data_IF_986140824178
#
_entry.id   IF_986140824178
#
_cell.length_a   1.000
_cell.length_b   1.000
_cell.length_c   1.000
_cell.angle_alpha   90.00
_cell.angle_beta   90.00
_cell.angle_gamma   90.00
#
_symmetry.space_group_name_H-M   'P 1'
#
loop_
_entity.id
_entity.type
_entity.pdbx_description
1 polymer ?
#
# COMPACT_ATOMS: atom_id res chain seq x y z
N UNK A 1 -18.25 26.51 -31.94
CA UNK A 1 -19.03 26.92 -30.53
C UNK A 1 -18.74 28.36 -30.90
N UNK A 2 -19.69 29.26 -30.26
CA UNK A 2 -19.71 30.58 -29.89
C UNK A 2 -18.01 31.17 -29.18
N UNK A 3 -17.98 32.35 -29.42
CA UNK A 3 -16.83 33.11 -29.10
C UNK A 3 -16.77 33.67 -27.36
N UNK A 4 -15.71 33.30 -26.61
CA UNK A 4 -16.07 33.89 -25.75
C UNK A 4 -16.58 34.54 -25.04
N UNK A 5 -16.39 35.90 -26.31
CA UNK A 5 -16.72 37.29 -26.28
C UNK A 5 -17.92 37.24 -26.93
N UNK A 6 -18.86 36.39 -27.20
CA UNK A 6 -20.17 36.43 -27.58
C UNK A 6 -21.14 35.92 -26.48
N UNK A 7 -20.07 35.13 -25.20
CA UNK A 7 -20.77 34.64 -23.86
C UNK A 7 -20.98 36.04 -22.62
N UNK A 8 -19.58 36.68 -22.91
CA UNK A 8 -19.18 37.85 -21.82
C UNK A 8 -20.80 38.92 -22.40
N UNK A 9 -20.77 39.39 -23.76
CA UNK A 9 -21.70 39.99 -24.18
C UNK A 9 -23.02 39.93 -23.39
N UNK A 10 -23.44 38.60 -23.35
CA UNK A 10 -24.59 38.13 -22.98
C UNK A 10 -25.03 38.28 -21.67
N UNK A 11 -23.82 38.40 -20.75
CA UNK A 11 -24.37 38.02 -19.48
C UNK A 11 -24.26 39.09 -18.82
N UNK A 12 -23.56 40.41 -19.15
CA UNK A 12 -22.70 41.60 -18.12
C UNK A 12 -23.34 42.58 -18.53
N UNK A 13 -23.81 43.11 -20.40
CA UNK A 13 -23.63 44.33 -21.37
C UNK A 13 -22.72 44.77 -21.09
N UNK A 14 -22.56 45.98 -22.32
CA UNK A 14 -21.37 46.92 -22.07
C UNK A 14 -21.18 48.06 -20.94
N UNK A 15 -20.82 47.73 -19.89
CA UNK A 15 -20.41 48.98 -18.88
C UNK A 15 -18.80 48.81 -19.08
N UNK A 16 -18.23 49.98 -18.42
CA UNK A 16 -17.03 50.66 -17.84
C UNK A 16 -16.39 49.35 -16.45
N UNK A 17 -17.23 48.92 -16.24
CA UNK A 17 -17.16 47.72 -15.31
C UNK A 17 -16.47 45.97 -15.48
N UNK A 18 -17.36 45.97 -17.07
CA UNK A 18 -17.37 44.83 -17.00
C UNK A 18 -15.74 45.02 -18.08
N UNK A 19 -14.87 45.71 -18.43
CA UNK A 19 -13.73 46.07 -19.04
C UNK A 19 -13.16 45.66 -18.31
N UNK A 20 -12.97 46.26 -17.17
CA UNK A 20 -12.01 45.83 -15.86
C UNK A 20 -11.99 44.86 -15.44
N UNK A 21 -13.10 43.78 -15.21
CA UNK A 21 -13.57 42.68 -14.85
C UNK A 21 -12.59 41.61 -16.01
N UNK A 22 -12.53 42.05 -17.31
CA UNK A 22 -11.85 41.26 -18.44
C UNK A 22 -10.46 41.54 -18.24
N UNK A 23 -10.00 42.69 -18.06
CA UNK A 23 -8.60 43.09 -17.95
C UNK A 23 -7.72 42.39 -16.87
N UNK A 24 -8.75 42.57 -15.81
CA UNK A 24 -8.24 41.85 -14.52
C UNK A 24 -7.95 40.29 -14.94
N UNK A 25 -8.85 39.85 -15.02
CA UNK A 25 -9.07 37.92 -15.57
C UNK A 25 -7.70 37.82 -17.16
N UNK A 26 -7.40 38.71 -17.61
CA UNK A 26 -6.59 38.43 -18.73
C UNK A 26 -5.37 38.82 -18.17
N UNK A 27 -5.32 39.74 -17.01
CA UNK A 27 -3.94 39.94 -16.08
C UNK A 27 -3.82 38.65 -15.13
N UNK A 28 -4.96 37.98 -14.69
CA UNK A 28 -4.30 36.87 -13.51
C UNK A 28 -4.34 35.40 -14.36
N UNK A 29 -4.61 35.50 -15.62
CA UNK A 29 -4.59 34.14 -16.26
C UNK A 29 -2.88 34.26 -17.01
N UNK A 30 -2.74 35.33 -17.51
CA UNK A 30 -1.43 35.65 -18.27
C UNK A 30 0.17 35.51 -16.66
N UNK A 31 -0.62 36.18 -15.61
CA UNK A 31 0.50 36.02 -14.57
C UNK A 31 0.14 34.57 -13.97
N UNK A 32 -0.90 33.92 -14.06
CA UNK A 32 -0.96 32.50 -13.80
C UNK A 32 0.30 31.75 -15.06
N UNK A 33 -0.39 32.04 -15.95
CA UNK A 33 0.79 31.21 -17.50
C UNK A 33 1.70 31.78 -17.49
N UNK A 34 2.67 33.04 -16.73
CA UNK A 34 3.78 33.13 -16.64
C UNK A 34 4.81 32.93 -15.29
N UNK A 35 3.58 31.91 -14.38
CA UNK A 35 4.56 31.64 -13.36
C UNK A 35 4.40 30.19 -12.98
N UNK A 36 4.01 29.37 -14.55
CA UNK A 36 3.73 28.22 -14.48
C UNK A 36 4.92 27.22 -15.69
N UNK A 37 5.48 28.15 -15.88
CA UNK A 37 6.84 27.30 -17.47
C UNK A 37 8.20 27.74 -16.43
N UNK A 38 8.49 27.47 -15.75
CA UNK A 38 10.22 27.22 -15.80
C UNK A 38 10.42 25.87 -16.46
N UNK A 39 11.13 25.91 -17.75
CA UNK A 39 11.74 24.67 -18.27
C UNK A 39 12.18 23.64 -17.42
N UNK A 40 12.10 22.64 -17.53
CA UNK A 40 12.52 21.31 -16.21
C UNK A 40 14.47 21.34 -16.92
N UNK A 41 14.41 21.28 -17.81
CA UNK A 41 15.50 21.25 -18.52
C UNK A 41 16.58 22.19 -18.02
N UNK A 42 16.20 23.79 -18.26
CA UNK A 42 17.02 24.57 -18.28
C UNK A 42 17.13 24.99 -16.61
N UNK A 43 16.45 24.02 -15.57
CA UNK A 43 16.52 23.61 -14.11
C UNK A 43 17.42 23.03 -13.97
N UNK A 44 17.41 21.82 -14.85
CA UNK A 44 18.41 20.90 -14.48
C UNK A 44 20.13 20.96 -14.93
N UNK A 45 20.07 21.87 -16.40
CA UNK A 45 21.45 22.64 -16.00
C UNK A 45 21.90 22.95 -15.68
N UNK A 46 20.86 24.15 -15.01
CA UNK A 46 21.44 25.73 -14.28
C UNK A 46 21.92 24.23 -12.95
N UNK A 47 21.43 23.29 -11.86
CA UNK A 47 21.81 22.38 -11.05
C UNK A 47 23.17 21.81 -11.41
N UNK A 48 22.67 21.11 -12.71
CA UNK A 48 24.27 20.66 -12.36
C UNK A 48 25.42 21.52 -12.90
N UNK A 49 25.06 22.62 -13.06
CA UNK A 49 26.44 24.00 -13.19
C UNK A 49 26.70 23.97 -11.76
N UNK A 50 25.74 24.10 -10.67
CA UNK A 50 25.71 24.77 -9.28
C UNK A 50 26.54 23.31 -8.76
N UNK A 51 26.19 22.16 -9.01
CA UNK A 51 26.90 20.96 -8.44
C UNK A 51 28.31 20.77 -9.20
N UNK A 52 28.41 21.34 -10.32
CA UNK A 52 30.12 21.52 -10.75
C UNK A 52 30.64 22.47 -9.92
N UNK A 53 30.25 23.31 -9.89
CA UNK A 53 31.20 24.48 -8.95
C UNK A 53 30.78 24.72 -7.62
N UNK A 54 29.93 23.71 -7.07
CA UNK A 54 29.84 23.32 -5.22
C UNK A 54 31.45 22.15 -4.84
N UNK A 55 31.73 21.75 -6.48
CA UNK A 55 32.60 20.31 -5.93
C UNK A 55 34.50 21.18 -6.44
N UNK A 56 34.40 21.74 -7.72
CA UNK A 56 35.96 21.82 -8.26
C UNK A 56 35.82 23.31 -7.81
N UNK A 57 35.67 23.93 -7.00
CA UNK A 57 36.39 25.43 -6.02
C UNK A 57 37.16 24.95 -4.94
N UNK A 58 38.23 26.15 -5.18
CA UNK A 58 38.83 25.99 -4.01
C UNK A 58 38.21 27.24 -3.04
N UNK A 59 37.73 26.78 -1.95
CA UNK A 59 36.52 27.85 -1.45
C UNK A 59 37.67 28.02 0.41
N UNK A 60 38.50 28.67 0.41
CA UNK A 60 39.28 29.04 1.34
C UNK A 60 38.14 29.68 2.78
N UNK A 61 36.72 30.25 2.13
CA UNK A 61 36.08 30.82 2.95
C UNK A 61 34.53 30.30 2.90
N UNK A 62 33.93 29.26 3.62
CA UNK A 62 32.68 29.04 4.13
C UNK A 62 31.64 28.81 2.76
N UNK A 63 31.74 29.45 1.82
CA UNK A 63 30.46 28.90 1.09
C UNK A 63 30.62 27.80 -0.15
N UNK A 64 30.98 26.65 0.51
CA UNK A 64 31.10 25.32 0.12
C UNK A 64 29.44 24.86 0.05
N UNK A 65 28.90 24.78 1.41
CA UNK A 65 27.53 23.67 1.88
C UNK A 65 26.79 24.77 1.47
N UNK A 66 27.01 26.53 1.23
CA UNK A 66 25.64 26.94 0.53
C UNK A 66 25.39 27.05 -0.84
N UNK A 67 26.40 26.31 -1.82
CA UNK A 67 26.84 26.05 -2.96
C UNK A 67 26.13 24.85 -2.77
N UNK A 68 26.48 23.28 -2.25
CA UNK A 68 25.58 22.52 -2.40
C UNK A 68 24.18 22.64 -1.76
N UNK A 69 23.90 23.19 -0.77
CA UNK A 69 22.64 23.55 -0.52
C UNK A 69 21.42 24.14 -1.79
N UNK A 70 22.21 25.09 -2.24
CA UNK A 70 21.69 25.55 -3.69
C UNK A 70 21.58 24.89 -5.02
N UNK A 71 22.57 23.90 -5.12
CA UNK A 71 22.43 22.44 -5.68
C UNK A 71 21.22 22.07 -5.55
N UNK A 72 21.34 21.62 -4.29
CA UNK A 72 20.50 20.45 -3.93
C UNK A 72 18.59 20.95 -4.17
N UNK A 73 18.70 22.60 -3.99
CA UNK A 73 17.35 23.29 -4.41
C UNK A 73 17.30 23.17 -5.55
N UNK A 74 18.11 23.32 -5.99
CA UNK A 74 17.91 23.59 -8.17
C UNK A 74 17.91 22.12 -8.34
N UNK A 75 17.93 20.79 -8.04
CA UNK A 75 17.71 19.65 -8.37
C UNK A 75 16.04 19.42 -8.12
N UNK A 76 15.76 19.59 -6.70
CA UNK A 76 14.38 19.53 -6.30
C UNK A 76 13.15 20.44 -6.66
N UNK A 77 13.83 21.34 -7.57
CA UNK A 77 13.06 22.09 -8.27
C UNK A 77 12.53 22.32 -9.64
N UNK A 78 13.74 20.99 -10.59
CA UNK A 78 13.54 20.70 -11.38
C UNK A 78 13.00 19.60 -11.49
N UNK A 79 13.15 18.84 -10.37
CA UNK A 79 12.23 17.48 -10.48
C UNK A 79 10.58 17.83 -10.08
N UNK A 80 10.48 19.49 -9.31
CA UNK A 80 8.90 19.64 -9.38
C UNK A 80 8.26 20.00 -10.55
N UNK A 81 9.30 20.65 -11.42
CA UNK A 81 8.71 21.07 -13.00
C UNK A 81 8.64 19.97 -13.70
N UNK A 82 9.36 18.86 -13.83
CA UNK A 82 9.19 17.78 -14.43
C UNK A 82 8.05 16.79 -14.11
N UNK A 83 7.53 16.76 -12.70
CA UNK A 83 6.49 16.45 -12.24
C UNK A 83 4.83 17.08 -12.94
N UNK A 84 4.81 18.49 -12.84
CA UNK A 84 4.08 19.16 -13.17
C UNK A 84 3.77 18.88 -14.82
N UNK A 85 4.87 18.23 -15.50
CA UNK A 85 4.94 18.49 -16.60
C UNK A 85 4.60 16.61 -17.30
N UNK A 86 4.26 15.77 -15.86
CA UNK A 86 3.67 14.40 -16.07
C UNK A 86 5.38 13.43 -16.40
N UNK A 87 6.67 14.33 -16.67
CA UNK A 87 7.74 13.50 -16.93
C UNK A 87 8.62 12.67 -15.59
N UNK A 88 7.04 11.55 -14.94
CA UNK A 88 7.72 11.46 -13.53
C UNK A 88 9.25 10.71 -13.55
N UNK A 89 9.93 9.88 -14.69
CA UNK A 89 11.28 9.14 -14.18
C UNK A 89 12.38 10.43 -14.44
N UNK A 90 12.06 11.19 -15.24
CA UNK A 90 13.09 12.86 -14.98
C UNK A 90 12.79 13.44 -14.03
N UNK A 91 11.62 13.33 -13.27
CA UNK A 91 11.09 13.76 -11.82
C UNK A 91 12.10 13.05 -10.81
N UNK A 92 11.66 11.96 -10.56
CA UNK A 92 12.43 11.09 -9.66
C UNK A 92 13.78 11.19 -9.93
N UNK A 93 14.65 11.42 -11.15
CA UNK A 93 16.21 10.97 -11.38
C UNK A 93 16.50 12.69 -10.50
N UNK A 94 15.66 13.75 -10.57
CA UNK A 94 16.26 15.10 -10.35
C UNK A 94 16.28 14.55 -8.77
N UNK A 95 14.81 14.33 -8.06
CA UNK A 95 14.83 13.91 -6.91
C UNK A 95 16.19 13.91 -5.98
N UNK A 96 16.69 12.03 -7.02
CA UNK A 96 17.87 11.33 -6.21
C UNK A 96 19.31 12.20 -6.21
N UNK A 97 19.01 12.73 -7.70
CA UNK A 97 20.22 14.12 -6.73
C UNK A 97 20.28 14.93 -5.94
N UNK A 98 19.10 15.49 -5.59
CA UNK A 98 18.72 16.36 -4.91
C UNK A 98 19.44 15.56 -3.26
N UNK A 99 18.86 14.09 -3.31
CA UNK A 99 19.11 13.69 -2.02
C UNK A 99 20.58 12.92 -2.06
N UNK A 100 21.03 12.79 -3.13
CA UNK A 100 22.92 11.97 -2.92
C UNK A 100 23.44 13.69 -2.65
N UNK A 101 23.09 14.61 -3.26
CA UNK A 101 23.93 15.56 -2.24
C UNK A 101 23.64 16.07 -0.71
N UNK A 102 22.20 15.99 -0.28
CA UNK A 102 21.78 15.72 1.09
C UNK A 102 22.41 14.83 1.77
N UNK A 103 22.81 13.59 1.58
CA UNK A 103 23.58 12.78 2.18
C UNK A 103 25.43 13.29 2.22
N UNK A 104 25.45 13.04 0.89
CA UNK A 104 27.11 12.85 0.67
C UNK A 104 27.91 14.27 0.82
N UNK A 105 27.12 15.18 1.07
CA UNK A 105 28.16 16.95 1.01
C UNK A 105 27.25 17.23 1.75
N UNK A 106 26.26 17.39 2.49
CA UNK A 106 25.77 18.22 3.50
C UNK A 106 25.03 17.47 4.65
N UNK A 107 25.59 16.15 5.19
CA UNK A 107 25.32 14.82 6.09
C UNK A 107 23.76 15.55 6.73
N UNK A 108 23.04 15.79 5.43
CA UNK A 108 21.53 16.03 5.99
C UNK A 108 20.49 15.03 5.77
N UNK A 109 21.02 13.58 6.53
CA UNK A 109 20.41 12.13 6.07
C UNK A 109 18.52 12.28 5.89
N UNK A 110 18.07 13.24 6.97
CA UNK A 110 16.21 13.01 7.32
C UNK A 110 16.07 13.63 6.29
N UNK A 111 16.62 14.79 5.49
CA UNK A 111 15.92 15.71 4.63
C UNK A 111 16.24 14.43 3.40
N UNK A 112 17.24 14.01 3.07
CA UNK A 112 17.63 12.73 2.08
C UNK A 112 16.31 11.89 2.14
N UNK A 113 15.92 11.53 3.19
CA UNK A 113 14.83 10.63 3.25
C UNK A 113 13.72 10.71 2.53
N UNK A 114 13.49 12.30 3.16
CA UNK A 114 12.45 12.81 2.35
C UNK A 114 12.47 12.61 1.13
N UNK A 115 13.51 13.53 1.07
CA UNK A 115 13.69 13.92 -0.77
C UNK A 115 13.49 12.42 -1.88
N UNK A 116 13.92 11.30 -1.20
CA UNK A 116 13.60 10.20 -1.73
C UNK A 116 12.09 9.49 -1.86
N UNK A 117 11.15 10.01 -0.49
CA UNK A 117 9.94 9.93 -0.59
C UNK A 117 8.94 10.61 -1.56
N UNK A 118 9.73 11.89 -2.18
CA UNK A 118 9.41 12.18 -3.43
C UNK A 118 9.89 12.29 -4.68
N UNK A 119 10.53 10.90 -4.51
CA UNK A 119 11.09 10.24 -5.80
C UNK A 119 10.37 9.31 -6.18
N UNK A 120 9.60 8.75 -4.64
CA UNK A 120 9.09 7.35 -5.07
C UNK A 120 8.16 7.34 -5.27
N UNK A 121 7.23 8.60 -5.08
CA UNK A 121 5.91 9.45 -5.22
C UNK A 121 6.13 9.27 -6.75
N UNK A 122 7.27 10.17 -7.39
CA UNK A 122 7.07 9.78 -9.01
C UNK A 122 7.08 8.76 -9.65
N UNK A 123 8.29 7.99 -8.88
CA UNK A 123 8.39 6.94 -9.58
C UNK A 123 7.29 5.65 -9.76
N UNK A 124 6.14 6.02 -9.07
CA UNK A 124 5.44 5.20 -8.53
C UNK A 124 4.57 4.65 -9.81
N UNK A 125 4.37 6.01 -10.35
CA UNK A 125 3.53 6.56 -11.39
C UNK A 125 4.39 5.38 -12.72
N UNK A 126 5.29 5.65 -13.09
CA UNK A 126 5.91 5.15 -14.48
C UNK A 126 6.93 4.09 -14.31
N UNK A 127 7.76 3.88 -13.38
CA UNK A 127 8.92 2.65 -13.04
C UNK A 127 9.15 2.78 -11.18
N UNK A 128 8.03 1.26 -11.13
CA UNK A 128 7.66 0.86 -10.08
C UNK A 128 9.27 0.30 -9.50
N UNK A 129 9.70 -0.40 -10.26
CA UNK A 129 11.44 -1.12 -9.55
C UNK A 129 12.24 -0.07 -8.67
N UNK A 130 12.06 1.10 -9.23
CA UNK A 130 12.53 2.47 -8.74
C UNK A 130 12.17 3.12 -7.76
N UNK A 131 10.92 2.93 -7.68
CA UNK A 131 10.15 3.28 -6.89
C UNK A 131 10.58 2.41 -5.29
N UNK A 132 10.40 1.45 -5.36
CA UNK A 132 10.72 0.35 -4.40
C UNK A 132 12.17 1.01 -3.89
N UNK A 133 13.13 0.90 -5.15
CA UNK A 133 14.66 1.17 -4.62
C UNK A 133 14.51 2.25 -3.58
N UNK A 134 13.94 3.84 -4.28
CA UNK A 134 14.21 4.48 -3.73
C UNK A 134 13.50 4.68 -2.16
N UNK A 135 12.48 3.95 -1.96
CA UNK A 135 11.71 3.72 -0.39
C UNK A 135 12.27 3.18 0.31
N UNK A 136 12.85 2.14 -0.61
CA UNK A 136 13.79 0.82 0.65
C UNK A 136 14.86 1.83 1.13
N UNK A 137 15.51 2.89 0.42
CA UNK A 137 16.46 3.25 1.41
C UNK A 137 15.98 4.68 1.97
N UNK A 138 14.96 5.20 1.99
CA UNK A 138 14.86 5.65 2.62
C UNK A 138 14.10 5.10 3.90
N UNK A 139 13.38 4.07 4.24
CA UNK A 139 12.91 3.19 4.80
C UNK A 139 13.98 2.80 5.80
N UNK A 140 15.39 2.34 5.05
CA UNK A 140 16.28 2.10 5.96
C UNK A 140 16.87 3.04 7.00
N UNK A 141 17.06 4.29 6.55
CA UNK A 141 17.14 5.15 7.52
C UNK A 141 16.68 5.39 8.69
N UNK A 142 15.09 5.00 8.43
CA UNK A 142 14.24 5.53 9.35
C UNK A 142 14.21 4.67 10.57
N UNK A 143 14.64 3.16 10.07
CA UNK A 143 15.27 2.29 10.89
C UNK A 143 16.38 2.79 11.72
N UNK A 144 16.85 3.11 11.51
CA UNK A 144 18.24 3.43 11.81
C UNK A 144 18.58 4.52 13.18
N UNK A 145 16.97 5.46 12.89
CA UNK A 145 17.12 6.62 13.29
C UNK A 145 15.80 5.87 14.77
N UNK A 146 15.62 4.83 14.71
CA UNK A 146 14.55 4.36 15.33
C UNK A 146 12.72 4.39 15.17
N UNK A 147 13.18 5.38 14.47
CA UNK A 147 11.64 5.66 13.92
C UNK A 147 10.65 4.52 13.05
N UNK A 148 10.17 3.71 13.93
CA UNK A 148 9.53 2.46 13.71
C UNK A 148 8.03 2.60 13.00
N UNK A 149 7.57 3.61 13.58
CA UNK A 149 6.36 3.97 13.29
C UNK A 149 6.13 4.75 11.51
N UNK A 150 7.26 5.27 11.51
CA UNK A 150 7.39 6.26 9.99
C UNK A 150 8.30 4.86 9.13
N UNK A 151 8.91 4.33 9.59
CA UNK A 151 9.82 2.91 9.05
C UNK A 151 8.53 2.51 8.38
N UNK A 152 7.48 1.11 8.94
CA UNK A 152 6.27 0.97 9.06
C UNK A 152 5.42 1.63 8.23
N UNK A 153 5.04 2.57 7.87
CA UNK A 153 3.97 3.13 7.26
C UNK A 153 4.33 3.34 6.15
N UNK A 154 5.95 3.49 5.66
CA UNK A 154 6.41 3.43 4.34
C UNK A 154 6.81 2.21 4.06
N UNK A 155 6.95 0.93 5.08
CA UNK A 155 6.66 -0.47 4.30
C UNK A 155 5.81 -1.03 3.92
N UNK A 156 4.41 -0.23 4.82
CA UNK A 156 3.20 -0.45 3.91
C UNK A 156 3.04 -0.19 2.11
N UNK A 157 3.90 1.38 1.86
CA UNK A 157 3.82 1.48 0.86
C UNK A 157 4.72 0.91 -0.45
N UNK A 158 5.62 0.54 0.22
CA UNK A 158 6.67 -0.48 -0.44
C UNK A 158 5.91 -1.98 -0.62
N UNK A 159 5.23 -2.58 0.44
CA UNK A 159 4.37 -4.20 0.24
C UNK A 159 3.29 -3.52 -0.77
N UNK A 160 3.19 -2.84 -0.88
CA UNK A 160 1.50 -2.05 -1.80
C UNK A 160 2.35 -1.94 -3.70
N UNK A 161 3.14 -1.38 -3.79
CA UNK A 161 3.85 -1.63 -5.05
C UNK A 161 4.30 -2.99 -5.62
N UNK A 162 5.11 -3.60 -4.43
CA UNK A 162 5.53 -5.07 -4.91
C UNK A 162 3.88 -6.15 -5.06
N UNK A 163 3.21 -5.80 -4.66
CA UNK A 163 1.31 -6.68 -4.47
C UNK A 163 0.84 -5.88 -5.91
N UNK A 164 0.65 -4.43 -6.28
CA UNK A 164 -0.32 -4.02 -7.36
C UNK A 164 0.52 -3.66 -8.52
N UNK A 165 1.87 -3.21 -8.50
CA UNK A 165 2.40 -2.37 -9.65
C UNK A 165 3.21 -3.77 -10.27
N UNK A 166 4.09 -4.16 -9.36
CA UNK A 166 5.50 -5.34 -9.90
C UNK A 166 4.55 -6.61 -9.51
N UNK A 167 3.55 -7.37 -9.18
CA UNK A 167 3.01 -8.40 -9.13
C UNK A 167 3.51 -9.83 -8.15
N UNK A 168 4.57 -9.12 -7.66
CA UNK A 168 5.82 -9.93 -6.85
C UNK A 168 5.10 -9.98 -5.67
N UNK A 169 4.08 -11.32 -5.34
CA UNK A 169 3.90 -11.81 -4.37
C UNK A 169 4.59 -11.64 -2.84
N UNK A 170 5.73 -12.97 -3.27
CA UNK A 170 6.01 -13.02 -2.10
C UNK A 170 7.21 -11.66 -1.94
N UNK A 171 7.54 -11.05 -2.34
CA UNK A 171 8.14 -9.85 -1.82
C UNK A 171 6.82 -8.88 -1.25
N UNK A 172 5.95 -9.05 -1.33
CA UNK A 172 4.65 -8.07 -1.07
C UNK A 172 4.70 -8.69 0.28
N UNK A 173 4.67 -10.10 0.62
CA UNK A 173 4.38 -10.69 1.76
C UNK A 173 5.40 -10.42 2.96
N UNK A 174 6.55 -10.39 2.43
CA UNK A 174 7.92 -9.91 3.75
C UNK A 174 7.36 -8.91 3.85
N UNK A 175 7.20 -8.10 3.06
CA UNK A 175 7.25 -6.19 3.42
C UNK A 175 5.88 -5.85 3.94
N UNK A 176 4.50 -6.67 3.74
CA UNK A 176 3.76 -6.09 4.64
C UNK A 176 3.67 -6.93 6.55
N UNK A 177 4.92 -8.14 6.67
CA UNK A 177 4.93 -9.06 7.90
C UNK A 177 5.45 -8.31 8.37
N UNK A 178 6.82 -7.38 7.71
CA UNK A 178 7.67 -6.43 8.70
C UNK A 178 7.24 -5.14 9.10
N UNK A 179 6.41 -4.78 8.30
CA UNK A 179 5.50 -3.66 8.59
C UNK A 179 4.63 -3.82 9.69
N UNK A 180 4.04 -5.13 10.00
CA UNK A 180 3.35 -5.19 10.80
C UNK A 180 4.09 -5.47 12.07
N UNK A 181 5.62 -6.61 12.34
CA UNK A 181 6.19 -6.45 13.08
C UNK A 181 6.67 -4.99 14.05
N UNK A 182 6.98 -4.36 12.91
CA UNK A 182 7.43 -2.90 13.12
C UNK A 182 6.52 -1.48 13.97
N UNK A 183 5.08 -1.76 13.58
CA UNK A 183 3.85 -1.40 13.95
C UNK A 183 4.02 -1.86 15.37
N UNK A 184 3.68 -3.05 15.31
CA UNK A 184 3.75 -3.90 16.90
C UNK A 184 4.70 -3.46 17.65
N UNK A 185 5.94 -3.32 17.41
CA UNK A 185 7.10 -3.14 18.07
C UNK A 185 6.79 -1.57 18.55
N UNK A 186 6.04 -0.64 17.90
CA UNK A 186 5.88 0.78 18.24
C UNK A 186 4.71 0.61 19.38
N UNK A 187 3.79 -0.43 19.66
CA UNK A 187 2.64 -0.38 20.38
C UNK A 187 1.27 0.09 20.25
N UNK A 188 1.52 0.11 18.34
CA UNK A 188 0.85 0.22 17.28
C UNK A 188 -0.23 -1.20 16.97
N UNK A 189 -0.95 -1.72 18.18
CA UNK A 189 -1.66 -3.44 17.65
C UNK A 189 -2.50 -2.74 16.79
N UNK A 190 -3.53 -2.21 16.47
CA UNK A 190 -4.54 -2.08 15.61
C UNK A 190 -3.81 -2.07 14.07
N UNK A 191 -3.02 -1.23 14.12
CA UNK A 191 -2.35 -1.26 13.02
C UNK A 191 -1.34 -2.43 12.51
N UNK A 192 -0.91 -3.23 13.62
CA UNK A 192 -0.32 -4.40 13.20
C UNK A 192 -0.89 -5.51 12.96
N UNK A 193 -2.08 -5.43 13.53
CA UNK A 193 -2.85 -6.64 13.13
C UNK A 193 -3.97 -6.32 11.82
N UNK A 194 -4.19 -5.12 11.50
CA UNK A 194 -4.50 -5.07 10.23
C UNK A 194 -3.30 -5.46 9.04
N UNK A 195 -2.14 -5.85 9.52
CA UNK A 195 -1.21 -5.88 8.29
C UNK A 195 -0.70 -7.29 8.68
N UNK A 196 -0.98 -7.94 9.72
CA UNK A 196 -1.02 -9.22 9.86
C UNK A 196 -2.23 -10.05 9.40
N UNK A 197 -3.22 -9.78 9.13
CA UNK A 197 -4.53 -9.98 8.43
C UNK A 197 -4.44 -10.02 7.03
N UNK A 198 -3.38 -8.97 6.40
CA UNK A 198 -3.21 -8.43 4.84
C UNK A 198 -1.97 -9.84 4.85
N UNK A 199 -1.57 -9.93 5.81
CA UNK A 199 -0.09 -11.32 5.56
C UNK A 199 -0.63 -12.35 5.48
N UNK A 200 -1.82 -12.81 6.48
CA UNK A 200 -2.59 -14.26 6.43
C UNK A 200 -3.37 -14.23 5.62
N UNK A 201 -3.89 -13.33 4.73
CA UNK A 201 -4.60 -13.27 3.57
C UNK A 201 -4.11 -13.58 2.10
N UNK A 202 -3.12 -13.25 2.09
CA UNK A 202 -2.20 -13.03 1.22
C UNK A 202 -1.46 -15.03 1.50
N UNK A 203 -1.22 -15.48 2.56
CA UNK A 203 -0.21 -16.26 2.73
C UNK A 203 -1.22 -17.22 2.58
N UNK A 204 -2.56 -17.46 2.78
CA UNK A 204 -3.57 -18.17 2.52
C UNK A 204 -3.71 -18.85 1.09
N UNK A 205 -3.76 -17.12 0.24
CA UNK A 205 -3.98 -17.21 -1.54
C UNK A 205 -2.52 -18.05 -2.01
N UNK A 206 -1.44 -17.83 -1.34
CA UNK A 206 -0.11 -18.58 -1.83
C UNK A 206 -0.17 -20.09 -1.52
N UNK A 207 -1.29 -20.39 -0.73
CA UNK A 207 -0.62 -22.21 -0.24
C UNK A 207 -0.31 -22.52 1.07
N UNK A 208 0.18 -21.53 1.67
CA UNK A 208 0.63 -21.46 3.27
C UNK A 208 -0.43 -21.25 3.61
N UNK A 209 -1.25 -22.12 4.17
CA UNK A 209 -2.12 -21.95 5.41
C UNK A 209 -2.07 -21.85 6.69
N UNK A 210 -1.10 -22.98 7.09
CA UNK A 210 -0.60 -23.01 8.17
C UNK A 210 -0.12 -21.57 8.70
N UNK A 211 0.70 -20.71 8.28
CA UNK A 211 0.69 -19.20 8.08
C UNK A 211 -0.48 -18.54 8.84
N UNK A 212 -1.06 -18.43 7.51
CA UNK A 212 -2.57 -17.90 7.86
C UNK A 212 -3.37 -18.52 8.37
N UNK A 213 -3.39 -19.54 9.19
CA UNK A 213 -4.06 -20.00 10.23
C UNK A 213 -3.36 -19.21 11.47
N UNK A 214 -2.07 -19.46 11.76
CA UNK A 214 -1.31 -18.71 12.88
C UNK A 214 -1.79 -17.39 13.37
N UNK A 215 -1.94 -16.46 11.98
CA UNK A 215 -2.42 -15.25 12.30
C UNK A 215 -4.12 -15.05 12.45
N UNK A 216 -4.45 -15.47 11.75
CA UNK A 216 -5.81 -15.28 12.06
C UNK A 216 -6.72 -15.88 13.62
N UNK A 217 -6.17 -17.03 14.39
CA UNK A 217 -6.61 -17.63 15.16
C UNK A 217 -5.80 -16.54 16.84
N UNK A 218 -4.21 -16.11 16.43
CA UNK A 218 -3.98 -15.00 17.29
C UNK A 218 -4.66 -13.95 17.43
N UNK A 219 -4.90 -13.54 16.22
CA UNK A 219 -5.80 -11.95 15.93
C UNK A 219 -7.40 -12.19 17.05
N UNK A 220 -7.63 -13.34 16.69
CA UNK A 220 -8.97 -13.71 17.04
C UNK A 220 -8.85 -14.10 18.41
N UNK A 221 -7.88 -14.83 19.32
CA UNK A 221 -7.89 -14.67 20.42
C UNK A 221 -7.57 -12.93 21.15
N UNK A 222 -6.69 -12.21 20.43
CA UNK A 222 -6.74 -11.36 21.31
C UNK A 222 -7.94 -10.14 21.35
N UNK A 223 -8.85 -10.43 20.25
CA UNK A 223 -10.07 -9.51 20.24
C UNK A 223 -10.98 -10.08 20.69
N UNK A 224 -11.06 -11.35 21.17
CA UNK A 224 -12.18 -11.64 21.89
C UNK A 224 -12.56 -10.63 22.95
N UNK A 225 -11.61 -10.41 23.90
CA UNK A 225 -11.95 -9.48 25.17
C UNK A 225 -11.97 -7.98 24.66
N UNK A 226 -11.59 -7.55 23.42
CA UNK A 226 -11.91 -6.31 22.91
C UNK A 226 -13.36 -5.60 22.56
N UNK A 227 -14.06 -4.94 23.34
CA UNK A 227 -15.45 -4.55 22.75
C UNK A 227 -15.56 -4.38 21.47
N UNK A 228 -14.63 -3.69 21.14
CA UNK A 228 -14.40 -2.87 19.47
C UNK A 228 -13.92 -4.08 18.17
N UNK A 229 -13.07 -4.66 18.86
CA UNK A 229 -12.45 -5.48 17.68
C UNK A 229 -13.93 -6.82 17.85
N UNK A 230 -14.46 -7.23 18.97
CA UNK A 230 -15.18 -8.58 19.30
C UNK A 230 -16.18 -9.36 18.11
N UNK A 231 -16.56 -7.85 17.49
CA UNK A 231 -17.60 -7.96 16.05
C UNK A 231 -16.78 -8.75 15.07
N UNK A 232 -15.76 -8.99 14.84
CA UNK A 232 -15.11 -9.24 13.72
C UNK A 232 -14.43 -10.75 13.92
N UNK A 233 -14.25 -11.24 15.22
CA UNK A 233 -13.35 -12.26 15.59
C UNK A 233 -14.38 -13.62 14.65
N UNK A 234 -15.60 -13.84 14.73
CA UNK A 234 -16.49 -14.50 14.22
C UNK A 234 -15.89 -14.72 12.76
N UNK A 235 -15.60 -13.68 12.15
CA UNK A 235 -14.88 -13.99 10.84
C UNK A 235 -13.47 -14.23 11.10
N UNK A 236 -12.72 -14.06 11.50
CA UNK A 236 -11.52 -14.58 12.19
C UNK A 236 -11.43 -16.02 11.89
N UNK A 237 -12.49 -16.76 12.64
CA UNK A 237 -12.19 -17.76 12.73
C UNK A 237 -12.95 -18.83 11.93
N UNK A 238 -13.83 -18.11 11.20
CA UNK A 238 -14.72 -18.35 10.26
C UNK A 238 -13.12 -18.64 9.10
N UNK A 239 -12.15 -17.90 8.78
CA UNK A 239 -11.45 -17.80 7.92
C UNK A 239 -10.06 -18.89 7.81
N UNK A 240 -9.73 -19.12 9.69
CA UNK A 240 -8.95 -19.54 9.73
C UNK A 240 -9.70 -20.98 10.13
N UNK A 241 -11.22 -21.63 10.11
CA UNK A 241 -11.51 -22.92 9.77
C UNK A 241 -11.60 -23.34 8.12
N UNK A 242 -11.39 -22.29 7.28
CA UNK A 242 -11.64 -22.16 6.07
C UNK A 242 -10.01 -22.93 5.69
N UNK A 243 -9.03 -22.33 6.09
CA UNK A 243 -7.87 -22.90 6.23
C UNK A 243 -7.46 -23.38 6.89
N UNK A 244 -7.99 -24.38 7.54
CA UNK A 244 -8.07 -25.64 8.59
C UNK A 244 -8.00 -26.88 7.66
N UNK A 245 -9.31 -26.44 6.46
CA UNK A 245 -10.06 -27.39 5.71
C UNK A 245 -9.34 -27.59 4.47
N UNK A 246 -8.47 -26.44 4.32
CA UNK A 246 -7.80 -26.46 2.94
C UNK A 246 -6.21 -27.09 3.47
N UNK A 247 -6.02 -27.56 4.36
CA UNK A 247 -4.64 -28.33 4.83
C UNK A 247 -4.80 -29.75 4.36
N UNK A 248 -6.25 -30.37 4.33
CA UNK A 248 -6.63 -31.57 4.21
C UNK A 248 -6.46 -32.74 5.71
N UNK A 249 -6.25 -31.86 6.84
CA UNK A 249 -6.29 -32.61 7.61
C UNK A 249 -7.01 -32.41 8.69
N UNK A 250 -8.23 -33.38 8.73
CA UNK A 250 -9.41 -33.29 9.08
C UNK A 250 -9.16 -33.30 10.73
N UNK A 251 -8.34 -34.25 11.53
CA UNK A 251 -8.25 -34.43 12.86
C UNK A 251 -7.96 -32.98 13.40
N UNK A 252 -6.97 -32.09 13.02
CA UNK A 252 -6.76 -31.10 13.33
C UNK A 252 -8.11 -29.97 12.93
N UNK A 253 -8.52 -29.92 11.65
CA UNK A 253 -9.76 -29.28 11.93
C UNK A 253 -10.52 -28.94 12.81
N UNK A 254 -11.19 -30.62 12.84
CA UNK A 254 -12.38 -30.62 14.02
C UNK A 254 -11.77 -30.15 15.71
N UNK A 255 -10.35 -30.27 15.61
CA UNK A 255 -9.57 -30.08 17.09
C UNK A 255 -10.34 -28.16 16.55
N UNK A 256 -9.26 -27.86 16.16
CA UNK A 256 -10.04 -26.31 15.54
C UNK A 256 -11.09 -25.77 16.00
N UNK A 257 -12.44 -26.49 15.31
CA UNK A 257 -13.76 -26.24 15.84
C UNK A 257 -14.16 -26.18 17.16
N UNK A 258 -13.53 -27.15 17.85
CA UNK A 258 -13.54 -27.08 19.15
C UNK A 258 -12.88 -26.59 19.96
N UNK A 259 -12.13 -25.73 19.81
CA UNK A 259 -11.28 -25.03 20.43
C UNK A 259 -11.48 -23.19 20.54
N UNK A 260 -12.67 -23.00 19.31
CA UNK A 260 -13.12 -22.01 18.60
C UNK A 260 -14.56 -22.13 19.04
N UNK A 261 -15.39 -23.02 19.79
CA UNK A 261 -16.13 -22.68 20.76
C UNK A 261 -15.52 -22.91 21.92
N UNK A 262 -14.69 -23.25 22.79
CA UNK A 262 -14.05 -22.64 23.95
C UNK A 262 -13.84 -21.66 24.43
N UNK A 263 -13.15 -20.72 22.91
CA UNK A 263 -12.28 -19.12 22.99
C UNK A 263 -14.15 -18.54 23.21
N UNK A 264 -14.86 -18.62 21.83
CA UNK A 264 -15.91 -17.98 21.94
C UNK A 264 -16.89 -18.54 22.39
N UNK A 265 -17.76 -19.30 23.27
CA UNK A 265 -18.83 -20.25 23.34
C UNK A 265 -20.33 -19.39 22.69
N UNK A 266 -20.32 -18.44 22.30
CA UNK A 266 -21.56 -17.71 21.44
C UNK A 266 -21.62 -18.22 19.93
N UNK A 267 -19.80 -18.06 19.42
CA UNK A 267 -19.58 -18.82 18.15
C UNK A 267 -20.47 -20.12 18.04
N UNK A 268 -20.73 -21.07 18.62
CA UNK A 268 -21.34 -22.60 18.49
C UNK A 268 -23.04 -22.21 17.79
N UNK A 269 -23.28 -21.26 18.16
CA UNK A 269 -24.96 -20.48 18.12
C UNK A 269 -24.86 -19.64 16.08
N UNK A 270 -23.56 -19.14 15.83
CA UNK A 270 -23.32 -18.53 14.21
C UNK A 270 -23.44 -19.17 13.63
N UNK A 271 -23.90 -18.59 12.51
CA UNK A 271 -24.00 -19.02 10.67
C UNK A 271 -22.56 -19.90 10.24
N UNK A 272 -21.49 -18.74 10.68
CA UNK A 272 -19.63 -19.27 10.68
C UNK A 272 -19.63 -20.48 11.00
N UNK A 273 -19.95 -20.78 11.95
CA UNK A 273 -19.58 -21.73 13.10
C UNK A 273 -20.56 -23.35 12.34
N UNK A 274 -21.81 -22.50 12.34
CA UNK A 274 -22.69 -23.99 11.53
C UNK A 274 -21.88 -24.86 9.91
N UNK A 275 -21.75 -23.25 9.38
CA UNK A 275 -20.67 -23.50 7.90
C UNK A 275 -19.75 -24.03 7.82
N UNK A 276 -18.70 -23.91 9.04
CA UNK A 276 -17.87 -25.00 9.04
C UNK A 276 -17.16 -26.16 9.71
N UNK A 277 -18.86 -26.60 10.52
CA UNK A 277 -19.70 -27.97 10.95
C UNK A 277 -19.78 -28.67 9.67
N UNK A 278 -20.99 -27.70 8.86
CA UNK A 278 -21.14 -28.85 7.50
C UNK A 278 -20.54 -28.62 6.40
N UNK A 279 -19.30 -27.96 6.42
CA UNK A 279 -18.13 -28.05 5.07
C UNK A 279 -17.19 -29.23 5.39
N UNK A 280 -17.01 -29.46 7.09
CA UNK A 280 -16.09 -30.71 7.35
C UNK A 280 -16.80 -31.78 7.67
N UNK A 281 -17.95 -32.14 7.91
CA UNK A 281 -18.94 -33.13 7.07
C UNK A 281 -18.31 -33.61 5.95
N UNK A 282 -19.06 -32.43 4.84
CA UNK A 282 -19.21 -33.09 3.78
C UNK A 282 -17.72 -33.47 3.11
N UNK A 283 -16.62 -32.66 3.46
CA UNK A 283 -15.20 -33.19 3.21
C UNK A 283 -14.71 -34.82 3.59
N UNK A 284 -15.49 -34.92 5.00
CA UNK A 284 -15.08 -36.39 5.44
C UNK A 284 -15.49 -36.97 5.12
N UNK A 285 -16.95 -36.91 4.09
CA UNK A 285 -18.33 -37.33 3.13
C UNK A 285 -17.52 -37.82 2.37
N UNK A 286 -16.98 -36.89 1.85
CA UNK A 286 -16.33 -36.97 -0.13
C UNK A 286 -17.33 -36.38 -0.97
N UNK A 287 -18.45 -35.70 -0.06
CA UNK A 287 -19.59 -35.07 -0.78
C UNK A 287 -19.62 -33.94 -0.91
N UNK A 288 -19.39 -33.63 -2.61
CA UNK A 288 -18.65 -32.14 -3.31
C UNK A 288 -20.11 -32.05 -3.23
N UNK A 289 -21.22 -32.62 -3.83
CA UNK A 289 -22.53 -31.68 -4.02
C UNK A 289 -22.91 -31.03 -2.43
N UNK A 290 -23.46 -31.59 -1.30
CA UNK A 290 -23.32 -31.17 -0.30
C UNK A 290 -22.33 -30.13 0.18
N UNK A 291 -21.18 -30.14 -0.24
CA UNK A 291 -20.36 -29.13 0.06
C UNK A 291 -20.75 -27.78 -1.06
N UNK A 292 -21.02 -27.93 -1.77
CA UNK A 292 -21.46 -26.90 -2.95
C UNK A 292 -22.85 -26.07 -2.02
N UNK A 293 -23.92 -26.96 -1.70
CA UNK A 293 -25.11 -26.73 -1.38
C UNK A 293 -24.92 -25.83 -0.35
N UNK A 294 -24.84 -26.37 1.12
CA UNK A 294 -23.96 -25.69 2.06
C UNK A 294 -23.15 -24.37 1.62
N UNK A 295 -22.69 -24.08 0.68
CA UNK A 295 -22.32 -22.69 0.81
C UNK A 295 -22.98 -22.08 -0.19
N UNK A 296 -23.80 -22.62 -1.18
CA UNK A 296 -25.05 -22.14 -1.69
C UNK A 296 -26.10 -21.10 -1.02
N UNK A 297 -26.42 -22.05 0.04
CA UNK A 297 -27.38 -21.74 1.41
C UNK A 297 -26.52 -20.61 1.65
N UNK A 298 -25.44 -20.20 2.61
CA UNK A 298 -25.01 -19.66 3.38
C UNK A 298 -24.49 -18.08 2.25
N UNK A 299 -23.92 -18.60 1.61
CA UNK A 299 -24.26 -16.92 0.56
C UNK A 299 -25.52 -16.42 0.20
N UNK A 300 -26.48 -17.16 0.45
CA UNK A 300 -28.11 -16.31 0.10
C UNK A 300 -28.43 -15.28 0.92
N UNK A 301 -27.40 -15.58 2.77
CA UNK A 301 -27.89 -14.71 3.37
C UNK A 301 -26.41 -13.93 4.19
N UNK A 302 -25.48 -14.26 3.72
CA UNK A 302 -24.14 -13.61 4.18
C UNK A 302 -23.40 -13.74 2.95
N UNK A 303 -23.23 -13.04 2.17
CA UNK A 303 -22.08 -12.85 0.88
C UNK A 303 -20.86 -13.39 1.20
N UNK A 304 -20.35 -14.35 -0.07
CA UNK A 304 -18.33 -14.78 0.32
C UNK A 304 -18.26 -13.83 -0.19
N UNK A 305 -17.18 -13.71 0.19
CA UNK A 305 -16.19 -12.34 -0.72
C UNK A 305 -14.93 -13.17 -1.95
N UNK A 306 -14.24 -12.76 -2.55
CA UNK A 306 -13.61 -13.21 -3.15
C UNK A 306 -12.66 -14.33 -3.01
N UNK A 307 -11.83 -14.13 -1.70
CA UNK A 307 -11.03 -14.51 -1.13
C UNK A 307 -11.55 -16.10 -0.63
N UNK A 308 -12.71 -16.21 0.25
CA UNK A 308 -13.59 -16.75 0.81
C UNK A 308 -13.94 -17.95 -0.34
N UNK A 309 -14.32 -17.47 -1.43
CA UNK A 309 -14.69 -18.23 -2.59
C UNK A 309 -13.67 -18.98 -3.16
N UNK A 310 -12.10 -18.40 -3.87
CA UNK A 310 -11.10 -18.96 -4.01
C UNK A 310 -11.48 -20.16 -3.11
N UNK A 311 -10.85 -19.96 -1.75
CA UNK A 311 -10.26 -20.80 -1.19
C UNK A 311 -11.08 -22.23 -0.88
N UNK A 312 -12.59 -21.93 -0.62
CA UNK A 312 -13.42 -22.88 -0.80
C UNK A 312 -13.56 -23.64 -2.25
N UNK A 313 -13.22 -23.09 -3.59
CA UNK A 313 -12.98 -23.71 -4.49
C UNK A 313 -12.40 -25.32 -4.50
N UNK A 314 -11.10 -24.18 -3.76
CA UNK A 314 -9.65 -25.03 -3.92
C UNK A 314 -10.00 -26.03 -3.72
N UNK A 315 -10.79 -26.21 -1.78
CA UNK A 315 -11.25 -27.20 -0.98
C UNK A 315 -12.33 -27.77 -1.86
N UNK A 316 -13.38 -27.87 -2.42
CA UNK A 316 -14.09 -28.55 -2.92
C UNK A 316 -13.36 -29.62 -4.22
N UNK A 317 -12.67 -28.48 -5.43
CA UNK A 317 -12.19 -29.40 -6.37
C UNK A 317 -11.17 -30.69 -6.02
N UNK A 318 -10.60 -30.57 -4.07
CA UNK A 318 -9.24 -31.67 -3.95
C UNK A 318 -10.37 -32.88 -3.59
N UNK A 319 -11.95 -32.50 -3.43
CA UNK A 319 -12.76 -33.51 -2.97
C UNK A 319 -12.86 -34.44 -4.13
N UNK A 320 -13.06 -33.58 -5.47
CA UNK A 320 -13.20 -34.53 -6.64
C UNK A 320 -12.23 -35.08 -7.21
N UNK A 321 -10.75 -34.95 -6.78
CA UNK A 321 -9.34 -35.24 -6.78
C UNK A 321 -9.38 -36.16 -5.84
N UNK A 322 -9.67 -36.85 -5.06
CA UNK A 322 -9.67 -37.92 -3.80
C UNK A 322 -11.15 -38.92 -4.12
N UNK A 323 -12.21 -38.45 -5.03
CA UNK A 323 -12.98 -39.16 -5.56
C UNK A 323 -12.10 -40.47 -7.27
N UNK A 324 -11.64 -39.35 -7.91
CA UNK A 324 -10.82 -39.75 -9.11
C UNK A 324 -9.85 -40.72 -8.56
N UNK A 325 -9.10 -40.59 -7.83
CA UNK A 325 -7.94 -41.13 -7.29
C UNK A 325 -8.39 -43.00 -6.61
N UNK A 326 -9.56 -43.18 -6.34
CA UNK A 326 -10.06 -44.53 -5.61
C UNK A 326 -11.37 -45.22 -7.03
N UNK A 327 -11.04 -44.47 -8.15
CA UNK A 327 -11.99 -44.83 -9.47
C UNK A 327 -10.61 -46.26 -10.43
#
# INVERSE_FOLDING_TARGET
>A
GPSINALINSTFGHTPASHRIFADFVYITKHKHTKMTQDPRALLQKADKALSGASGGFSWFGGRTEKYENAADLYSQAANAFRVQKMNKEAGQAFEKAAAIQTQNLNEPDDAANTLQEAFKVYRKSDPEDAARVLSSAIQHYVLRGNLRRAATQQQYLAEVYEVELGDMKKALEAYEKAAEWFEGDNAEALANKHFLKVADLSALDGDYYKAITYFERIGRSSINNNLMRWSVKDYLLKAGICHLATKDMVETNRALESYRELDPSFASMREHQLLVDLTQAVEDGDQESFAEKLFQYDQLSKLDKWKTTLLLRIKNNIEEAEEDFS
#
